data_IF_710687876089
#
_entry.id   IF_710687876089
#
_cell.length_a   1.000
_cell.length_b   1.000
_cell.length_c   1.000
_cell.angle_alpha   90.00
_cell.angle_beta   90.00
_cell.angle_gamma   90.00
#
_symmetry.space_group_name_H-M   'P 1'
#
loop_
_entity.id
_entity.type
_entity.pdbx_description
1 polymer ?
#
# COMPACT_ATOMS: atom_id res chain seq x y z
N UNK A 1 -27.78 1.11 -18.34
CA UNK A 1 -28.87 0.74 -18.09
C UNK A 1 -29.81 0.44 -19.26
N UNK A 2 -30.24 1.60 -20.10
CA UNK A 2 -31.49 1.84 -21.44
C UNK A 2 -30.58 0.74 -22.45
N UNK A 3 -29.26 0.52 -23.09
CA UNK A 3 -28.84 -0.45 -23.98
C UNK A 3 -29.10 -2.05 -23.51
N UNK A 4 -29.02 -2.62 -22.14
CA UNK A 4 -29.16 -3.73 -21.91
C UNK A 4 -30.46 -4.24 -21.95
N UNK A 5 -31.42 -3.96 -21.72
CA UNK A 5 -32.81 -4.22 -21.26
C UNK A 5 -33.88 -3.62 -22.31
N UNK A 6 -35.05 -4.19 -22.90
CA UNK A 6 -35.71 -3.02 -23.42
C UNK A 6 -36.69 -2.74 -22.67
N UNK A 7 -36.86 -3.57 -21.56
CA UNK A 7 -38.20 -3.17 -20.23
C UNK A 7 -37.97 -1.99 -19.19
N UNK A 8 -35.83 -2.04 -19.50
CA UNK A 8 -35.19 -1.03 -18.51
C UNK A 8 -35.49 0.31 -19.41
N UNK A 9 -35.41 0.63 -20.85
CA UNK A 9 -35.52 1.72 -21.86
C UNK A 9 -36.75 2.02 -21.62
N UNK A 10 -38.41 1.33 -21.86
CA UNK A 10 -39.43 1.83 -21.72
C UNK A 10 -39.89 2.63 -20.44
N UNK A 11 -39.14 2.28 -19.62
CA UNK A 11 -39.34 2.76 -18.12
C UNK A 11 -38.97 4.20 -18.05
N UNK A 12 -37.42 3.93 -18.83
CA UNK A 12 -36.46 5.45 -18.74
C UNK A 12 -37.68 6.22 -19.55
N UNK A 13 -37.91 6.10 -20.54
CA UNK A 13 -38.40 6.61 -21.55
C UNK A 13 -39.39 7.24 -21.18
N UNK A 14 -40.77 6.13 -20.62
CA UNK A 14 -41.71 7.20 -19.68
C UNK A 14 -41.53 8.05 -18.59
N UNK A 15 -40.16 7.97 -17.79
CA UNK A 15 -40.12 8.71 -16.65
C UNK A 15 -39.07 10.05 -17.48
N UNK A 16 -39.01 10.18 -18.24
CA UNK A 16 -38.14 11.15 -19.25
C UNK A 16 -39.73 11.96 -19.77
N UNK A 17 -40.43 11.22 -19.95
CA UNK A 17 -42.29 12.06 -21.02
C UNK A 17 -42.98 12.43 -19.76
N UNK A 18 -42.35 12.55 -18.14
CA UNK A 18 -43.08 12.79 -16.98
C UNK A 18 -42.38 14.37 -17.44
N UNK A 19 -44.28 15.84 -17.64
CA UNK A 19 -43.65 17.08 -17.70
C UNK A 19 -43.60 17.50 -15.79
N UNK A 20 -43.46 16.68 -15.28
CA UNK A 20 -43.92 17.77 -13.58
C UNK A 20 -43.11 17.19 -12.60
N UNK A 21 -42.04 16.63 -13.21
CA UNK A 21 -40.62 16.12 -12.38
C UNK A 21 -39.09 17.23 -13.71
N UNK A 22 -38.71 18.01 -12.47
CA UNK A 22 -37.78 19.09 -13.19
C UNK A 22 -36.40 18.70 -12.50
N UNK A 23 -35.96 18.03 -11.59
CA UNK A 23 -35.18 17.41 -11.15
C UNK A 23 -34.29 15.97 -11.32
N UNK A 24 -32.69 15.52 -11.73
CA UNK A 24 -32.32 14.66 -11.88
C UNK A 24 -33.14 13.63 -10.64
N UNK A 25 -33.00 14.12 -9.06
CA UNK A 25 -32.61 13.11 -8.18
C UNK A 25 -34.32 12.74 -8.41
N UNK A 26 -35.70 13.67 -8.36
CA UNK A 26 -36.93 13.73 -8.64
C UNK A 26 -37.14 12.39 -9.96
N UNK A 27 -36.15 12.58 -10.71
CA UNK A 27 -36.14 11.59 -12.09
C UNK A 27 -35.88 9.86 -11.25
N UNK A 28 -34.97 9.70 -10.63
CA UNK A 28 -34.56 8.77 -10.12
C UNK A 28 -35.89 8.10 -9.28
N UNK A 29 -36.17 8.81 -8.50
CA UNK A 29 -37.63 8.55 -6.89
C UNK A 29 -38.65 8.14 -8.79
N UNK A 30 -38.70 8.76 -9.37
CA UNK A 30 -40.41 8.19 -10.57
C UNK A 30 -39.53 6.84 -10.82
N UNK A 31 -38.23 6.80 -11.26
CA UNK A 31 -38.01 5.62 -11.93
C UNK A 31 -37.95 4.36 -11.13
N UNK A 32 -37.91 4.87 -9.55
CA UNK A 32 -37.76 3.99 -8.48
C UNK A 32 -39.37 3.14 -8.38
N UNK A 33 -39.87 4.06 -8.35
CA UNK A 33 -41.10 4.04 -7.64
C UNK A 33 -42.00 3.05 -8.92
N UNK A 34 -41.60 3.84 -10.54
CA UNK A 34 -42.35 2.71 -11.56
C UNK A 34 -41.96 1.09 -11.83
N UNK A 35 -40.23 1.27 -11.20
CA UNK A 35 -39.27 -0.27 -11.71
C UNK A 35 -40.11 -1.04 -10.09
N UNK A 36 -40.95 -0.34 -9.21
CA UNK A 36 -41.40 -1.23 -8.59
C UNK A 36 -42.92 -1.68 -8.76
N UNK A 37 -43.40 -0.77 -9.15
CA UNK A 37 -44.93 -0.99 -9.25
C UNK A 37 -44.76 -2.12 -10.91
N UNK A 38 -43.93 -1.84 -11.81
CA UNK A 38 -43.58 -3.04 -12.70
C UNK A 38 -42.72 -4.72 -11.89
N UNK A 39 -42.35 -4.37 -10.95
CA UNK A 39 -41.98 -5.77 -10.12
C UNK A 39 -40.43 -6.21 -10.70
N UNK A 40 -39.69 -5.29 -11.70
CA UNK A 40 -38.53 -5.35 -12.27
C UNK A 40 -37.34 -4.77 -11.42
N UNK A 41 -37.51 -4.57 -10.15
CA UNK A 41 -36.43 -3.27 -9.91
C UNK A 41 -35.43 -4.51 -9.44
N UNK A 42 -35.16 -5.67 -8.93
CA UNK A 42 -34.41 -6.41 -8.46
C UNK A 42 -33.99 -6.86 -10.17
N UNK A 43 -34.53 -6.93 -11.42
CA UNK A 43 -33.77 -7.11 -12.29
C UNK A 43 -33.17 -6.48 -13.07
N UNK A 44 -33.63 -5.16 -12.88
CA UNK A 44 -32.84 -3.81 -12.87
C UNK A 44 -31.00 -3.80 -12.10
N UNK A 45 -30.96 -3.84 -11.37
CA UNK A 45 -29.99 -4.36 -10.05
C UNK A 45 -29.11 -5.38 -10.51
N UNK A 46 -29.34 -6.60 -10.76
CA UNK A 46 -29.04 -7.64 -11.54
C UNK A 46 -28.30 -7.10 -13.07
N UNK A 47 -28.64 -6.60 -13.80
CA UNK A 47 -28.23 -6.66 -14.75
C UNK A 47 -27.20 -5.34 -14.72
N UNK A 48 -27.43 -4.35 -13.73
CA UNK A 48 -26.52 -3.13 -13.27
C UNK A 48 -25.22 -3.77 -12.82
N UNK A 49 -25.20 -4.85 -12.05
CA UNK A 49 -24.02 -5.85 -10.61
C UNK A 49 -23.36 -6.74 -11.96
N UNK A 50 -24.20 -7.39 -13.30
CA UNK A 50 -23.71 -7.78 -14.41
C UNK A 50 -23.03 -7.31 -15.22
N UNK A 51 -22.97 -6.10 -15.39
CA UNK A 51 -22.07 -4.84 -15.55
C UNK A 51 -21.32 -4.20 -15.29
N UNK A 52 -21.15 -4.85 -13.83
CA UNK A 52 -20.12 -3.77 -12.72
C UNK A 52 -18.47 -3.74 -13.52
N UNK A 53 -17.96 -4.39 -14.21
CA UNK A 53 -16.61 -3.78 -14.55
C UNK A 53 -16.59 -2.63 -15.82
N UNK A 54 -17.68 -2.49 -16.59
CA UNK A 54 -17.42 -1.63 -17.62
C UNK A 54 -18.62 -0.62 -17.23
N UNK A 55 -19.16 -0.52 -16.56
CA UNK A 55 -20.73 0.77 -16.37
C UNK A 55 -19.88 1.52 -15.08
N UNK A 56 -20.05 0.66 -13.78
CA UNK A 56 -19.94 1.27 -12.33
C UNK A 56 -18.99 2.07 -12.27
N UNK A 57 -17.72 1.52 -12.91
CA UNK A 57 -16.57 1.88 -12.09
C UNK A 57 -15.95 3.41 -12.64
N UNK A 58 -16.97 3.98 -13.56
CA UNK A 58 -17.43 5.58 -13.92
C UNK A 58 -17.84 6.46 -12.88
N UNK A 59 -18.79 5.99 -12.37
CA UNK A 59 -19.56 6.25 -11.31
C UNK A 59 -19.43 6.17 -9.54
N UNK A 60 -18.61 5.18 -9.40
CA UNK A 60 -18.98 4.32 -8.06
C UNK A 60 -17.01 4.55 -7.74
N UNK A 61 -16.90 5.30 -6.52
CA UNK A 61 -15.67 4.62 -5.88
C UNK A 61 -15.09 3.18 -5.69
N UNK A 62 -13.80 2.87 -5.74
CA UNK A 62 -13.42 1.30 -5.60
C UNK A 62 -14.18 0.40 -3.97
N UNK A 63 -14.15 1.02 -3.20
CA UNK A 63 -15.14 0.82 -2.23
C UNK A 63 -16.53 1.25 -1.80
N UNK A 64 -17.21 1.34 -2.83
CA UNK A 64 -18.77 1.54 -3.23
C UNK A 64 -19.63 0.23 -2.71
N UNK A 65 -20.27 0.14 -1.70
CA UNK A 65 -21.22 -0.76 -1.86
C UNK A 65 -21.51 -1.62 -3.22
N UNK A 66 -21.94 -1.06 -4.28
CA UNK A 66 -22.02 -1.51 -5.30
C UNK A 66 -21.06 -2.17 -6.21
N UNK A 67 -19.70 -2.02 -5.48
CA UNK A 67 -18.46 -3.14 -6.30
C UNK A 67 -17.89 -4.24 -5.33
N UNK A 68 -19.04 -4.01 -4.16
CA UNK A 68 -18.27 -4.66 -3.37
C UNK A 68 -19.07 -5.84 -3.38
N UNK A 69 -18.58 -7.66 -3.44
CA UNK A 69 -19.34 -8.49 -3.46
C UNK A 69 -20.96 -8.76 -2.88
N UNK A 70 -20.75 -7.76 -1.67
CA UNK A 70 -22.01 -7.49 -0.64
C UNK A 70 -23.45 -7.34 -1.33
N UNK A 71 -23.01 -6.62 -2.94
CA UNK A 71 -23.84 -5.61 -3.61
C UNK A 71 -24.81 -7.51 -3.89
N UNK A 72 -24.39 -8.33 -4.49
CA UNK A 72 -25.18 -9.52 -4.70
C UNK A 72 -26.45 -9.88 -3.38
N UNK A 73 -25.45 -10.17 -2.35
CA UNK A 73 -26.65 -9.82 -1.06
C UNK A 73 -27.93 -9.18 -1.41
N UNK A 74 -27.56 -7.45 -1.24
CA UNK A 74 -28.46 -6.45 -2.10
C UNK A 74 -29.49 -7.02 -2.53
N UNK A 75 -29.20 -7.31 -3.77
CA UNK A 75 -30.33 -7.37 -5.29
C UNK A 75 -30.83 -8.96 -4.45
N UNK A 76 -30.65 -9.86 -3.75
CA UNK A 76 -31.22 -11.03 -3.44
C UNK A 76 -32.22 -10.84 -2.48
N UNK A 77 -32.23 -9.61 -1.84
CA UNK A 77 -32.87 -8.86 -0.66
C UNK A 77 -34.11 -8.54 -1.34
N UNK A 78 -34.08 -7.56 -2.53
CA UNK A 78 -34.65 -6.64 -3.30
C UNK A 78 -35.50 -7.86 -4.49
N UNK A 79 -35.09 -9.10 -4.70
CA UNK A 79 -35.98 -10.32 -5.37
C UNK A 79 -37.25 -10.34 -4.38
N UNK A 80 -37.14 -10.51 -3.44
CA UNK A 80 -38.06 -10.64 -2.11
C UNK A 80 -39.29 -9.36 -2.20
N UNK A 81 -38.95 -8.34 -2.63
CA UNK A 81 -39.63 -7.31 -2.77
C UNK A 81 -40.67 -7.05 -4.07
N UNK A 82 -40.16 -8.07 -4.11
CA UNK A 82 -41.23 -8.44 -6.08
C UNK A 82 -42.43 -9.10 -5.56
N UNK A 83 -42.62 -9.19 -4.34
CA UNK A 83 -43.63 -10.47 -3.72
C UNK A 83 -44.82 -9.01 -3.23
N UNK A 84 -44.41 -7.91 -3.12
CA UNK A 84 -45.52 -6.97 -2.55
C UNK A 84 -46.13 -5.98 -4.10
N UNK A 85 -47.60 -6.27 -4.24
CA UNK A 85 -48.11 -5.43 -4.91
C UNK A 85 -47.72 -3.53 -4.57
N UNK A 86 -46.70 -3.14 -5.31
CA UNK A 86 -47.24 -1.34 -5.17
C UNK A 86 -47.91 -0.79 -6.64
N UNK A 87 -48.74 0.14 -5.68
CA UNK A 87 -49.41 0.57 -6.30
C UNK A 87 -49.26 2.51 -6.17
N UNK A 88 -48.57 3.02 -6.75
CA UNK A 88 -48.02 4.19 -6.90
C UNK A 88 -48.65 5.44 -7.59
N UNK A 89 -49.67 6.04 -7.08
CA UNK A 89 -50.32 7.09 -8.16
C UNK A 89 -49.40 8.51 -8.48
N UNK A 90 -48.70 8.07 -9.54
CA UNK A 90 -47.68 9.20 -10.05
C UNK A 90 -48.31 10.67 -10.81
N UNK A 91 -49.42 10.63 -10.23
CA UNK A 91 -50.05 12.22 -11.00
C UNK A 91 -50.14 13.69 -9.71
N UNK A 92 -49.92 12.84 -8.78
CA UNK A 92 -50.81 13.59 -7.24
C UNK A 92 -49.47 13.87 -6.04
N UNK A 93 -47.98 13.75 -6.59
CA UNK A 93 -46.77 13.72 -5.63
C UNK A 93 -45.46 14.36 -6.13
N UNK A 94 -45.09 15.72 -5.44
CA UNK A 94 -44.45 16.52 -6.38
C UNK A 94 -43.21 16.17 -5.56
N UNK A 95 -42.30 14.79 -6.67
CA UNK A 95 -41.14 14.09 -6.51
C UNK A 95 -39.98 14.84 -6.14
N UNK A 96 -39.73 15.94 -6.54
CA UNK A 96 -38.62 16.87 -6.02
C UNK A 96 -38.53 17.27 -4.90
N UNK A 97 -39.63 17.73 -4.06
CA UNK A 97 -39.58 17.81 -2.76
C UNK A 97 -39.62 16.56 -1.58
N UNK A 98 -39.46 16.84 -0.44
CA UNK A 98 -39.28 15.57 0.80
C UNK A 98 -40.70 15.61 1.43
N UNK A 99 -41.49 15.05 1.58
CA UNK A 99 -42.36 14.94 2.84
C UNK A 99 -41.98 13.01 3.38
N UNK A 100 -41.55 12.85 4.76
CA UNK A 100 -41.00 11.98 5.49
C UNK A 100 -42.29 11.29 5.95
N UNK A 101 -43.86 11.68 5.62
CA UNK A 101 -44.58 11.15 6.93
C UNK A 101 -45.83 10.53 5.84
N UNK A 102 -45.59 9.26 5.62
CA UNK A 102 -46.83 8.27 5.37
C UNK A 102 -47.85 8.49 6.65
N UNK A 103 -48.90 9.29 6.17
CA UNK A 103 -49.96 9.42 7.15
C UNK A 103 -51.23 7.90 6.87
N UNK A 104 -50.80 7.00 7.81
CA UNK A 104 -51.32 6.20 8.07
C UNK A 104 -52.85 6.57 8.84
N UNK A 105 -53.13 7.83 9.16
CA UNK A 105 -54.72 7.21 9.12
C UNK A 105 -55.43 7.02 8.70
N UNK A 106 -56.01 7.40 7.22
CA UNK A 106 -56.54 6.69 6.06
C UNK A 106 -56.85 5.60 6.29
N UNK A 107 -55.75 4.89 6.68
CA UNK A 107 -56.03 2.85 6.33
C UNK A 107 -56.32 2.02 7.91
N UNK A 108 -56.63 3.13 8.91
CA UNK A 108 -57.00 3.21 10.01
C UNK A 108 -58.96 2.94 10.37
N UNK A 109 -58.97 3.32 9.31
CA UNK A 109 -60.98 3.65 9.40
C UNK A 109 -61.53 3.12 8.64
N UNK A 110 -61.84 1.73 8.97
CA UNK A 110 -62.94 0.71 8.96
C UNK A 110 -63.37 0.75 10.46
N UNK A 111 -64.80 1.62 10.06
CA UNK A 111 -66.40 1.57 10.69
C UNK A 111 -66.87 3.20 10.53
N UNK A 112 -67.05 3.55 9.05
CA UNK A 112 -68.73 4.34 8.82
C UNK A 112 -69.40 3.64 7.82
N UNK A 113 -69.64 2.99 8.30
CA UNK A 113 -71.22 2.46 7.56
C UNK A 113 -72.19 1.75 8.63
N UNK A 114 -73.02 2.79 9.30
CA UNK A 114 -73.89 2.08 9.93
C UNK A 114 -74.38 3.24 11.08
N UNK A 115 -75.01 3.81 10.54
CA UNK A 115 -76.62 4.28 11.59
C UNK A 115 -77.42 5.51 11.02
N UNK A 116 -78.54 5.57 10.02
CA UNK A 116 -79.39 6.18 9.78
C UNK A 116 -81.01 5.46 10.23
N UNK A 117 -81.47 6.35 10.57
CA UNK A 117 -82.89 5.53 10.86
C UNK A 117 -83.02 5.33 12.77
N UNK A 118 -83.98 6.43 13.42
CA UNK A 118 -85.19 6.48 13.16
C UNK A 118 -85.81 7.64 13.96
N UNK A 119 -86.75 8.46 14.02
CA UNK A 119 -87.22 9.71 14.29
C UNK A 119 -88.80 9.30 14.64
N UNK A 120 -89.61 9.44 15.54
CA UNK A 120 -91.26 9.55 15.94
C UNK A 120 -91.23 9.40 17.03
N UNK A 121 -92.14 10.12 18.14
CA UNK A 121 -92.85 11.23 17.30
C UNK A 121 -94.08 11.71 18.84
N UNK A 122 -94.45 12.86 19.22
CA UNK A 122 -94.93 13.03 20.27
C UNK A 122 -96.40 12.87 19.99
N UNK A 123 -97.60 13.24 21.42
CA UNK A 123 -99.09 13.65 21.73
C UNK A 123 -99.92 12.64 20.79
N UNK A 124 -100.88 12.79 21.76
CA UNK A 124 -102.20 12.89 21.71
C UNK A 124 -103.03 13.06 22.29
N UNK A 125 -103.95 14.12 22.73
CA UNK A 125 -105.31 14.49 23.68
C UNK A 125 -106.19 13.06 24.09
N UNK A 126 -107.55 13.01 24.75
CA UNK A 126 -108.49 12.91 24.35
C UNK A 126 -109.57 13.78 25.38
N UNK A 127 -110.17 14.24 25.06
CA UNK A 127 -111.68 14.83 25.61
C UNK A 127 -112.92 15.17 26.35
N UNK A 128 -113.62 15.81 26.82
CA UNK A 128 -115.51 15.20 26.78
C UNK A 128 -116.51 15.07 27.67
N UNK A 129 -117.06 14.73 28.43
CA UNK A 129 -118.38 15.86 28.36
C UNK A 129 -119.07 15.65 29.37
N UNK A 130 -119.88 16.76 29.53
CA UNK A 130 -121.67 16.83 30.23
C UNK A 130 -122.40 16.91 31.98
N UNK A 131 -122.87 17.81 32.85
CA UNK A 131 -123.97 18.59 32.93
C UNK A 131 -125.32 18.11 33.63
N UNK A 132 -125.33 18.85 34.46
CA UNK A 132 -126.49 19.23 35.29
C UNK A 132 -127.33 18.12 36.63
N UNK A 133 -127.04 18.43 37.66
CA UNK A 133 -128.10 18.82 38.54
C UNK A 133 -128.08 19.18 39.64
N UNK A 134 -127.95 20.55 40.14
CA UNK A 134 -128.10 21.28 41.34
C UNK A 134 -129.73 20.90 42.11
N UNK A 135 -129.53 20.26 43.36
CA UNK A 135 -130.35 21.10 44.25
C UNK A 135 -130.38 20.28 45.70
N UNK A 136 -129.74 19.18 46.00
CA UNK A 136 -129.41 18.24 46.80
C UNK A 136 -128.42 18.22 47.38
N UNK A 137 -127.33 18.99 46.72
CA UNK A 137 -125.94 18.93 46.75
C UNK A 137 -124.88 19.61 47.21
N UNK A 138 -125.92 20.76 47.73
CA UNK A 138 -124.50 22.14 48.39
C UNK A 138 -124.14 21.63 50.01
N UNK A 139 -124.98 20.70 50.20
CA UNK A 139 -124.55 20.30 51.95
C UNK A 139 -123.62 19.02 51.55
N UNK A 140 -123.06 17.99 50.70
CA UNK A 140 -122.82 17.30 50.32
C UNK A 140 -121.53 17.34 49.73
N UNK A 141 -121.91 18.36 48.70
CA UNK A 141 -120.61 19.48 47.75
C UNK A 141 -119.70 19.80 49.24
N UNK A 142 -120.04 20.79 50.10
CA UNK A 142 -119.32 21.21 51.25
C UNK A 142 -118.22 20.09 51.95
N UNK A 143 -119.29 18.92 51.82
CA UNK A 143 -118.32 17.44 52.52
C UNK A 143 -117.55 16.87 52.02
N UNK A 144 -118.12 16.51 50.77
CA UNK A 144 -117.57 16.02 49.17
C UNK A 144 -116.04 17.30 49.29
N UNK A 145 -116.30 18.17 49.38
CA UNK A 145 -115.19 19.48 48.19
C UNK A 145 -114.06 19.20 49.41
N UNK A 146 -114.65 19.48 50.97
CA UNK A 146 -113.65 19.24 51.80
C UNK A 146 -113.06 18.12 52.02
N UNK A 147 -113.52 16.69 51.62
CA UNK A 147 -112.74 15.18 51.39
C UNK A 147 -112.35 14.83 50.37
N UNK A 148 -112.47 15.82 49.05
CA UNK A 148 -111.73 16.00 47.67
C UNK A 148 -110.92 16.40 47.80
N UNK A 149 -110.78 18.02 48.60
CA UNK A 149 -110.09 18.74 48.44
C UNK A 149 -108.82 17.58 49.33
N UNK A 150 -109.20 17.34 51.13
CA UNK A 150 -107.97 16.84 51.41
C UNK A 150 -107.51 15.53 50.93
N UNK A 151 -108.51 14.59 50.02
CA UNK A 151 -107.78 13.63 49.53
C UNK A 151 -106.83 13.74 48.35
N UNK A 152 -107.35 15.05 47.56
CA UNK A 152 -106.85 15.38 46.18
C UNK A 152 -104.90 15.84 46.70
N UNK A 153 -105.36 16.95 47.90
CA UNK A 153 -103.93 17.61 48.31
C UNK A 153 -103.40 16.32 49.01
N UNK A 154 -103.75 15.61 48.99
CA UNK A 154 -102.69 13.77 50.16
C UNK A 154 -102.39 13.16 48.65
N UNK A 155 -103.20 12.88 47.50
CA UNK A 155 -102.58 11.94 46.44
C UNK A 155 -101.84 12.95 45.50
N UNK A 156 -102.06 14.18 45.29
CA UNK A 156 -101.09 15.12 45.12
C UNK A 156 -99.49 14.95 45.54
N UNK A 157 -99.70 15.42 47.02
CA UNK A 157 -98.57 15.23 48.00
C UNK A 157 -97.77 14.19 48.07
N UNK A 158 -98.32 12.99 48.08
CA UNK A 158 -98.27 11.44 47.69
C UNK A 158 -97.67 11.62 46.29
N UNK A 159 -97.79 11.81 45.54
CA UNK A 159 -97.32 11.88 44.22
C UNK A 159 -96.29 12.85 43.95
N UNK A 160 -96.03 13.75 44.70
CA UNK A 160 -95.04 14.94 44.53
C UNK A 160 -93.93 14.15 45.14
N UNK A 161 -94.10 13.53 46.19
CA UNK A 161 -93.38 12.81 47.30
C UNK A 161 -92.56 11.55 46.42
N UNK A 162 -93.38 10.85 45.84
CA UNK A 162 -92.92 9.98 45.00
C UNK A 162 -92.35 10.07 43.53
N UNK A 163 -92.53 11.39 42.93
CA UNK A 163 -91.78 11.79 42.01
C UNK A 163 -90.37 13.22 42.20
N UNK A 164 -90.28 13.58 43.60
CA UNK A 164 -89.05 14.12 44.20
C UNK A 164 -88.46 12.69 44.30
N UNK A 165 -88.63 11.76 45.43
CA UNK A 165 -87.82 10.27 45.26
C UNK A 165 -87.36 10.13 44.17
N UNK A 166 -88.38 9.45 43.11
CA UNK A 166 -87.95 9.00 42.02
C UNK A 166 -87.05 9.79 40.94
N UNK A 167 -87.18 11.52 40.75
CA UNK A 167 -86.11 12.25 40.50
C UNK A 167 -84.82 12.04 41.31
N UNK A 168 -84.88 11.99 42.96
CA UNK A 168 -83.73 11.97 44.06
C UNK A 168 -82.97 10.75 42.77
N UNK A 169 -83.75 9.45 43.06
CA UNK A 169 -82.97 8.04 42.56
C UNK A 169 -82.32 8.45 41.30
N UNK A 170 -83.20 8.82 40.24
CA UNK A 170 -82.98 8.78 39.22
C UNK A 170 -81.74 9.63 38.53
N UNK A 171 -81.54 10.80 39.76
CA UNK A 171 -79.91 11.90 39.54
C UNK A 171 -78.55 11.00 40.57
N UNK A 172 -79.29 10.01 41.47
CA UNK A 172 -78.33 9.35 42.23
C UNK A 172 -77.76 7.87 41.03
N UNK A 173 -78.39 7.53 40.51
CA UNK A 173 -78.01 6.84 39.35
C UNK A 173 -77.67 6.96 37.97
N UNK A 174 -78.00 8.27 37.67
CA UNK A 174 -76.83 8.76 36.64
C UNK A 174 -75.66 9.44 37.13
N UNK A 175 -75.35 9.79 38.53
CA UNK A 175 -74.05 10.00 39.11
C UNK A 175 -73.44 8.63 39.45
N UNK A 176 -74.12 7.58 39.71
CA UNK A 176 -73.07 6.60 39.96
C UNK A 176 -72.78 6.20 38.52
N UNK A 177 -73.80 5.84 37.36
CA UNK A 177 -73.12 5.70 36.10
C UNK A 177 -72.10 6.34 35.48
N UNK A 178 -72.16 7.70 35.61
CA UNK A 178 -71.13 8.53 35.18
C UNK A 178 -69.74 8.25 36.10
N UNK A 179 -69.96 8.10 37.21
CA UNK A 179 -68.88 7.87 38.21
C UNK A 179 -68.14 6.63 37.83
N UNK A 180 -69.16 5.41 37.47
CA UNK A 180 -68.40 4.09 37.10
C UNK A 180 -68.04 4.34 35.72
N UNK A 181 -68.34 4.98 34.86
CA UNK A 181 -67.87 4.95 33.37
C UNK A 181 -66.28 6.24 33.75
N UNK A 182 -65.97 7.11 34.33
CA UNK A 182 -65.20 7.85 34.60
C UNK A 182 -63.80 6.15 35.70
N UNK A 183 -64.71 5.78 36.26
CA UNK A 183 -63.64 4.78 36.92
C UNK A 183 -63.04 3.69 35.87
N UNK A 184 -63.70 3.33 34.88
CA UNK A 184 -63.49 2.27 34.10
C UNK A 184 -62.86 3.14 32.87
N UNK A 185 -62.65 4.32 32.09
CA UNK A 185 -61.89 5.00 31.34
C UNK A 185 -60.24 4.87 32.29
N UNK A 186 -60.20 5.61 33.55
CA UNK A 186 -59.08 5.62 34.04
C UNK A 186 -58.69 4.16 34.26
N UNK A 187 -59.11 3.29 34.76
CA UNK A 187 -58.73 1.95 34.56
C UNK A 187 -57.96 1.48 33.42
N UNK A 188 -58.70 1.74 32.15
CA UNK A 188 -58.32 1.67 30.99
C UNK A 188 -56.84 2.39 30.17
N UNK A 189 -57.03 3.96 30.62
CA UNK A 189 -55.91 4.78 30.70
C UNK A 189 -54.51 4.02 31.23
N UNK A 190 -55.24 3.48 32.63
CA UNK A 190 -53.55 3.22 33.45
C UNK A 190 -53.41 1.72 32.51
N UNK A 191 -54.12 1.15 32.39
CA UNK A 191 -53.96 -0.13 31.59
C UNK A 191 -52.61 -0.28 30.40
N UNK A 192 -53.34 0.68 29.51
CA UNK A 192 -52.56 0.86 28.07
C UNK A 192 -51.46 2.04 28.34
N UNK A 193 -51.26 3.18 29.42
CA UNK A 193 -50.00 3.32 29.93
C UNK A 193 -49.14 2.51 30.32
N UNK A 194 -49.60 1.62 31.46
CA UNK A 194 -48.60 0.70 31.50
C UNK A 194 -47.76 -0.45 31.11
N UNK A 195 -48.90 -0.78 29.55
CA UNK A 195 -48.34 -1.63 28.86
C UNK A 195 -47.39 -0.88 27.73
N UNK A 196 -47.38 0.26 27.81
CA UNK A 196 -46.56 1.17 26.96
C UNK A 196 -45.62 1.56 27.59
N UNK A 197 -45.77 1.75 28.55
CA UNK A 197 -44.21 2.02 30.09
C UNK A 197 -43.48 0.48 29.99
N UNK A 198 -44.23 -0.59 29.98
CA UNK A 198 -43.35 -1.44 30.01
C UNK A 198 -42.68 -2.27 28.64
N UNK A 199 -42.99 -1.44 27.62
CA UNK A 199 -42.77 -1.78 26.21
C UNK A 199 -41.59 -1.13 26.06
N UNK A 200 -41.26 0.41 26.90
CA UNK A 200 -40.88 1.43 26.54
C UNK A 200 -39.18 0.83 27.31
N UNK A 201 -40.04 0.09 28.52
CA UNK A 201 -38.48 -0.18 29.18
C UNK A 201 -37.91 -1.71 28.93
N UNK A 202 -38.38 -2.72 28.29
CA UNK A 202 -38.04 -3.64 27.07
C UNK A 202 -36.86 -3.28 26.47
N UNK A 203 -37.80 -2.54 25.22
CA UNK A 203 -36.51 -1.58 24.44
C UNK A 203 -35.33 -0.97 24.83
N UNK A 204 -35.67 -0.17 25.78
CA UNK A 204 -34.21 0.20 26.76
C UNK A 204 -33.36 -0.69 26.86
N UNK A 205 -33.93 -1.90 27.52
CA UNK A 205 -32.73 -3.44 27.57
C UNK A 205 -32.47 -4.01 26.74
N UNK A 206 -32.84 -4.28 25.75
CA UNK A 206 -32.89 -4.42 24.12
C UNK A 206 -31.69 -3.51 23.57
N UNK A 207 -31.81 -2.36 23.57
CA UNK A 207 -31.08 -1.05 23.37
C UNK A 207 -29.32 -1.01 24.25
N UNK A 208 -29.58 -1.43 25.42
CA UNK A 208 -28.69 -1.54 26.16
C UNK A 208 -27.87 -2.88 26.55
N UNK A 209 -28.22 -3.82 26.08
CA UNK A 209 -27.33 -5.13 25.69
C UNK A 209 -26.77 -4.74 24.31
N UNK A 210 -27.63 -4.71 23.47
CA UNK A 210 -26.80 -4.55 22.16
C UNK A 210 -25.82 -3.10 22.12
N UNK A 211 -25.74 -2.14 22.56
CA UNK A 211 -25.27 -1.66 23.79
C UNK A 211 -23.65 -2.34 24.34
N UNK A 212 -23.85 -2.80 25.57
CA UNK A 212 -22.86 -3.53 25.97
C UNK A 212 -22.30 -4.30 24.86
N UNK A 213 -22.90 -5.10 24.17
CA UNK A 213 -22.34 -6.18 22.99
C UNK A 213 -21.42 -5.39 22.29
N UNK A 214 -21.92 -4.28 21.96
CA UNK A 214 -21.00 -3.32 20.77
C UNK A 214 -19.26 -3.25 21.69
N UNK A 215 -19.59 -2.66 23.37
CA UNK A 215 -18.52 -1.81 23.71
C UNK A 215 -17.45 -3.03 23.96
N UNK A 216 -18.41 -4.27 23.99
CA UNK A 216 -17.14 -5.43 24.45
C UNK A 216 -16.55 -5.99 22.89
N UNK A 217 -17.28 -5.31 21.81
CA UNK A 217 -16.76 -5.97 20.62
C UNK A 217 -15.34 -4.69 20.21
N UNK A 218 -15.68 -3.55 20.42
CA UNK A 218 -14.71 -2.32 20.89
C UNK A 218 -13.57 -2.47 22.18
N UNK A 219 -14.05 -3.38 23.07
CA UNK A 219 -12.89 -3.42 24.00
C UNK A 219 -11.81 -4.87 23.12
N UNK A 220 -12.11 -5.63 22.72
CA UNK A 220 -11.42 -6.78 22.25
C UNK A 220 -10.63 -5.94 20.92
N UNK A 221 -11.15 -5.32 20.15
CA UNK A 221 -10.19 -5.07 19.24
C UNK A 221 -9.29 -3.65 19.71
N UNK A 222 -9.86 -3.27 21.01
CA UNK A 222 -8.66 -2.25 21.33
C UNK A 222 -7.37 -3.12 22.02
N UNK A 223 -8.08 -3.95 22.49
CA UNK A 223 -6.42 -5.25 23.20
C UNK A 223 -6.28 -5.56 22.16
N UNK A 224 -6.42 -6.29 20.50
CA UNK A 224 -5.90 -6.75 19.80
C UNK A 224 -5.03 -5.48 19.36
N UNK A 225 -5.35 -4.31 18.52
CA UNK A 225 -4.67 -3.49 18.70
C UNK A 225 -3.32 -3.25 19.29
N UNK A 226 -3.86 -2.73 20.73
CA UNK A 226 -2.43 -2.56 21.90
C UNK A 226 -1.54 -3.90 21.82
N UNK A 227 -1.94 -5.08 21.44
CA UNK A 227 -1.17 -6.49 21.37
C UNK A 227 -0.37 -6.49 19.89
N UNK A 228 -0.68 -5.65 19.34
CA UNK A 228 -0.18 -5.73 17.88
C UNK A 228 1.07 -4.06 17.70
N UNK A 229 0.31 -3.10 18.76
CA UNK A 229 1.47 -2.19 19.10
C UNK A 229 2.66 -2.43 19.77
N UNK A 230 2.13 -3.76 20.55
CA UNK A 230 3.43 -4.27 21.67
C UNK A 230 4.05 -4.78 21.21
N UNK A 231 3.62 -6.00 19.71
CA UNK A 231 4.82 -6.93 19.33
C UNK A 231 5.44 -5.47 18.22
N UNK A 232 5.02 -4.52 17.71
CA UNK A 232 5.71 -4.11 16.87
C UNK A 232 7.07 -2.77 17.18
N UNK A 233 6.64 -2.28 18.90
CA UNK A 233 7.55 -1.71 20.16
C UNK A 233 8.64 -2.90 20.06
N UNK A 234 8.49 -4.08 20.14
CA UNK A 234 9.37 -5.03 20.51
C UNK A 234 10.43 -5.04 19.29
N UNK A 235 9.86 -5.48 18.14
CA UNK A 235 10.04 -5.45 16.74
C UNK A 235 11.21 -4.13 16.76
N UNK A 236 10.83 -2.91 16.93
CA UNK A 236 11.73 -1.45 16.81
C UNK A 236 12.83 -1.83 17.73
N UNK A 237 12.47 -2.00 18.85
CA UNK A 237 13.42 -2.54 19.62
C UNK A 237 14.75 -3.62 19.28
N UNK A 238 14.22 -4.55 18.97
CA UNK A 238 15.25 -5.36 18.22
C UNK A 238 16.23 -4.69 17.19
N UNK A 239 15.65 -4.42 15.91
CA UNK A 239 16.01 -3.46 15.10
C UNK A 239 17.28 -2.96 15.62
N UNK A 240 16.66 -1.60 16.83
CA UNK A 240 18.00 -0.96 17.29
C UNK A 240 19.12 -1.88 17.87
N UNK A 241 18.67 -2.88 18.84
CA UNK A 241 19.73 -3.35 19.04
C UNK A 241 20.66 -4.25 17.53
N UNK A 242 20.26 -4.64 17.02
CA UNK A 242 20.61 -5.14 15.64
C UNK A 242 21.52 -4.03 15.52
N UNK A 243 21.10 -2.68 15.12
CA UNK A 243 21.73 -1.76 14.05
C UNK A 243 22.57 -1.35 14.93
N UNK A 244 23.22 -1.42 16.18
CA UNK A 244 23.63 -1.13 17.11
C UNK A 244 24.97 -2.16 17.35
N UNK A 245 24.73 -3.29 17.40
CA UNK A 245 25.36 -4.79 16.85
C UNK A 245 26.36 -4.33 16.08
N UNK A 246 25.79 -4.11 14.46
CA UNK A 246 26.12 -3.69 12.88
C UNK A 246 27.06 -2.54 13.63
N UNK A 247 26.94 -1.72 13.84
CA UNK A 247 27.99 -0.51 13.91
C UNK A 247 28.76 -0.67 15.00
N UNK A 248 28.78 -1.72 15.79
CA UNK A 248 30.30 -1.80 16.84
C UNK A 248 30.62 -2.88 15.87
N UNK A 249 30.08 -4.10 15.20
CA UNK A 249 30.91 -4.88 14.34
C UNK A 249 31.79 -4.19 13.22
N UNK A 250 31.07 -2.95 12.31
CA UNK A 250 31.51 -2.30 11.59
C UNK A 250 32.73 -1.79 12.11
N UNK A 251 32.34 -0.95 13.21
CA UNK A 251 34.01 -0.49 14.26
C UNK A 251 35.02 -1.09 14.13
N UNK A 252 35.08 -2.48 14.50
CA UNK A 252 35.80 -3.53 14.97
C UNK A 252 36.50 -3.57 13.11
N UNK A 253 35.67 -3.83 12.21
CA UNK A 253 36.09 -4.03 11.14
C UNK A 253 37.11 -3.05 10.39
N UNK A 254 36.57 -1.35 10.62
CA UNK A 254 37.60 -0.64 10.09
C UNK A 254 38.85 -0.57 10.72
N UNK A 255 38.89 -0.81 12.21
CA UNK A 255 40.44 -0.68 13.03
C UNK A 255 40.86 -1.66 12.43
N UNK A 256 40.58 -2.93 12.37
CA UNK A 256 41.04 -4.19 11.77
C UNK A 256 41.71 -3.81 10.18
N UNK A 257 41.01 -3.18 9.68
CA UNK A 257 41.02 -2.73 8.03
C UNK A 257 42.50 -1.40 8.34
N UNK A 258 42.24 -0.24 9.15
CA UNK A 258 43.25 0.37 9.26
C UNK A 258 45.01 -0.08 9.94
N UNK A 259 44.59 -1.23 11.22
CA UNK A 259 45.89 -2.01 11.27
C UNK A 259 46.59 -2.93 9.97
N UNK A 260 45.82 -3.23 8.97
CA UNK A 260 46.29 -3.99 8.52
C UNK A 260 46.69 -3.27 6.63
N UNK A 261 46.28 -2.19 6.69
CA UNK A 261 46.33 -0.63 5.71
C UNK A 261 48.59 -0.37 6.55
N UNK A 262 48.33 -0.25 7.59
CA UNK A 262 49.28 -0.03 8.35
C UNK A 262 50.71 -0.99 8.41
N UNK A 263 50.25 -2.32 8.49
CA UNK A 263 51.31 -3.36 7.97
C UNK A 263 51.33 -3.46 6.44
N UNK A 264 50.69 -3.29 5.50
CA UNK A 264 50.82 -3.38 4.26
C UNK A 264 51.95 -2.03 3.76
N UNK A 265 51.95 -0.81 4.35
CA UNK A 265 52.57 0.18 3.97
C UNK A 265 54.27 0.05 4.72
N UNK A 266 53.99 -0.90 6.01
CA UNK A 266 55.47 -0.97 6.60
C UNK A 266 56.22 -1.97 5.23
N UNK A 267 55.38 -3.38 4.65
CA UNK A 267 55.88 -4.24 4.07
C UNK A 267 56.31 -3.81 2.94
N UNK A 268 55.38 -2.62 2.25
CA UNK A 268 55.67 -2.40 1.27
C UNK A 268 57.00 -1.07 1.15
N UNK A 269 57.54 -0.08 2.26
CA UNK A 269 58.55 0.14 2.55
C UNK A 269 59.65 -0.88 2.79
N UNK A 270 59.82 -2.40 3.32
CA UNK A 270 60.26 -3.29 3.20
C UNK A 270 61.00 -4.13 2.12
N UNK A 271 59.88 -4.30 1.00
CA UNK A 271 59.88 -4.76 -0.31
C UNK A 271 60.61 -3.66 -1.16
N UNK A 272 60.41 -2.21 -0.96
CA UNK A 272 61.38 -1.42 -1.68
C UNK A 272 62.70 -1.67 -1.11
N UNK A 273 63.03 -1.83 -0.02
CA UNK A 273 63.94 -1.89 0.88
C UNK A 273 65.30 -2.97 0.13
N UNK A 274 64.61 -4.31 0.24
CA UNK A 274 64.74 -5.67 -0.35
C UNK A 274 65.13 -5.52 -2.06
N UNK A 275 63.97 -4.37 -2.79
CA UNK A 275 64.16 -4.62 -4.44
C UNK A 275 65.90 -3.23 -4.44
N UNK A 276 65.80 -2.10 -3.62
CA UNK A 276 67.17 -1.58 -4.14
C UNK A 276 68.42 -2.62 -3.63
N UNK A 277 68.44 -3.14 -2.18
CA UNK A 277 69.52 -3.63 -2.01
C UNK A 277 69.77 -5.15 -3.14
N UNK A 278 68.59 -5.63 -4.35
CA UNK A 278 68.93 -6.40 -4.95
C UNK A 278 69.74 -6.14 -5.79
N UNK A 279 69.12 -4.33 -6.23
CA UNK A 279 69.81 -4.05 -7.72
C UNK A 279 71.05 -3.24 -7.16
N UNK A 280 71.64 -3.82 -6.06
CA UNK A 280 72.84 -3.41 -5.71
C UNK A 280 73.96 -4.43 -5.97
N UNK A 281 73.20 -5.40 -5.71
CA UNK A 281 74.07 -6.45 -5.79
C UNK A 281 74.04 -7.25 -6.83
N UNK A 282 72.74 -6.69 -7.93
CA UNK A 282 72.77 -6.93 -8.94
C UNK A 282 74.07 -6.49 -10.01
N UNK A 283 74.06 -5.21 -9.85
CA UNK A 283 75.07 -4.60 -10.30
C UNK A 283 76.34 -4.71 -9.94
N UNK A 284 76.48 -4.85 -8.72
CA UNK A 284 78.42 -5.41 -8.40
C UNK A 284 78.13 -6.92 -8.76
N UNK A 285 77.24 -7.61 -9.31
CA UNK A 285 77.69 -9.01 -10.00
C UNK A 285 78.65 -8.69 -11.62
N UNK A 286 77.57 -7.68 -12.02
CA UNK A 286 77.77 -7.66 -13.64
C UNK A 286 79.20 -7.03 -13.29
N UNK A 287 79.38 -5.77 -12.44
CA UNK A 287 81.13 -5.51 -12.49
C UNK A 287 82.15 -6.23 -12.27
N UNK A 288 81.80 -7.36 -11.02
CA UNK A 288 82.83 -8.50 -11.11
C UNK A 288 82.97 -9.31 -12.53
N UNK A 289 81.57 -9.50 -12.84
CA UNK A 289 82.28 -10.59 -14.38
C UNK A 289 82.41 -9.81 -15.48
N UNK A 290 82.40 -8.20 -15.49
CA UNK A 290 82.77 -7.67 -16.37
C UNK A 290 84.17 -7.48 -16.13
N UNK A 291 84.82 -6.66 -15.06
CA UNK A 291 86.10 -6.37 -14.55
C UNK A 291 87.06 -8.31 -14.51
N UNK A 292 86.24 -9.49 -14.29
CA UNK A 292 87.40 -10.55 -14.55
C UNK A 292 87.53 -10.99 -16.07
N UNK A 293 86.37 -10.97 -16.43
CA UNK A 293 86.65 -11.33 -17.72
C UNK A 293 87.92 -10.43 -18.87
N UNK A 294 87.33 -9.10 -18.42
CA UNK A 294 88.73 -8.20 -18.62
C UNK A 294 90.05 -8.68 -18.47
N UNK A 295 89.95 -8.96 -17.27
CA UNK A 295 91.54 -9.14 -16.41
C UNK A 295 92.54 -10.42 -17.30
N UNK A 296 91.50 -11.04 -17.53
CA UNK A 296 91.96 -12.61 -17.93
C UNK A 296 92.02 -12.33 -19.51
N UNK A 297 91.47 -11.60 -20.07
CA UNK A 297 91.96 -11.16 -21.39
C UNK A 297 93.14 -10.20 -22.12
N UNK A 298 92.96 -9.09 -20.74
CA UNK A 298 94.14 -8.15 -20.58
C UNK A 298 95.53 -9.25 -20.38
N UNK A 299 95.40 -10.17 -19.35
CA UNK A 299 96.74 -11.15 -19.31
C UNK A 299 97.35 -11.92 -20.11
N UNK A 300 96.15 -12.86 -20.96
CA UNK A 300 96.68 -13.22 -22.07
C UNK A 300 96.60 -12.43 -23.30
N UNK A 301 96.88 -11.28 -23.65
CA UNK A 301 96.79 -10.31 -24.66
C UNK A 301 98.48 -9.94 -24.64
N UNK A 302 98.78 -9.71 -22.99
CA UNK A 302 100.12 -9.33 -22.36
C UNK A 302 101.16 -10.15 -22.46
N UNK A 303 100.49 -11.97 -22.38
CA UNK A 303 101.72 -13.06 -22.19
C UNK A 303 102.06 -12.96 -23.97
N UNK A 304 101.04 -12.85 -25.01
CA UNK A 304 101.04 -13.27 -26.29
C UNK A 304 102.26 -12.05 -26.70
N UNK A 305 101.76 -10.57 -26.23
CA UNK A 305 103.14 -9.57 -26.72
C UNK A 305 103.91 -9.78 -26.07
N UNK A 306 104.49 -9.97 -24.74
CA UNK A 306 105.55 -10.88 -24.01
C UNK A 306 106.40 -11.73 -24.88
N UNK A 307 105.39 -12.57 -25.43
CA UNK A 307 106.13 -13.80 -26.52
C UNK A 307 106.62 -13.18 -28.00
N UNK A 308 106.13 -12.84 -28.39
CA UNK A 308 106.61 -11.94 -29.60
C UNK A 308 106.91 -10.98 -29.69
N UNK A 309 107.49 -9.80 -28.53
CA UNK A 309 108.85 -9.24 -28.03
C UNK A 309 109.85 -10.19 -28.23
N UNK A 310 109.92 -11.08 -27.40
CA UNK A 310 110.98 -12.06 -27.20
C UNK A 310 111.30 -12.58 -28.62
N UNK A 311 110.34 -12.71 -29.33
CA UNK A 311 110.39 -13.84 -30.87
C UNK A 311 111.40 -12.01 -31.79
N UNK A 312 110.61 -11.38 -31.14
CA UNK A 312 111.30 -10.01 -32.25
C UNK A 312 112.84 -9.72 -31.64
N UNK A 313 112.89 -10.06 -30.29
CA UNK A 313 114.88 -9.86 -29.36
C UNK A 313 115.25 -11.10 -30.24
N UNK A 314 115.29 -12.08 -30.29
CA UNK A 314 115.74 -13.30 -30.86
C UNK A 314 115.72 -13.15 -32.43
N UNK A 315 114.93 -12.70 -33.61
CA UNK A 315 114.90 -11.97 -34.86
C UNK A 315 115.88 -11.05 -35.53
N UNK A 316 116.14 -10.33 -34.29
CA UNK A 316 116.81 -9.27 -34.00
C UNK A 316 118.76 -9.61 -33.92
N UNK A 317 118.40 -10.66 -32.96
CA UNK A 317 119.92 -11.17 -32.43
C UNK A 317 119.61 -12.30 -33.77
N UNK A 318 119.45 -13.04 -34.19
CA UNK A 318 119.95 -13.36 -35.73
C UNK A 318 120.29 -12.20 -37.01
N UNK A 319 119.12 -11.31 -37.05
CA UNK A 319 120.08 -10.32 -38.23
C UNK A 319 120.78 -10.28 -37.91
N UNK A 320 121.16 -9.21 -36.61
CA UNK A 320 122.49 -8.74 -36.26
C UNK A 320 123.78 -10.18 -36.71
N UNK A 321 123.78 -11.32 -35.91
CA UNK A 321 124.55 -12.04 -36.64
C UNK A 321 124.63 -12.52 -37.94
N UNK A 322 124.19 -12.41 -38.94
CA UNK A 322 124.27 -12.02 -40.58
C UNK A 322 124.40 -11.08 -40.63
N UNK A 323 124.05 -9.60 -40.38
CA UNK A 323 124.65 -8.74 -40.74
C UNK A 323 126.43 -8.93 -40.60
N UNK A 324 127.14 -9.44 -39.22
CA UNK A 324 128.62 -9.52 -39.14
C UNK A 324 128.86 -10.98 -39.37
N UNK A 325 128.20 -12.10 -39.99
CA UNK A 325 128.79 -12.68 -40.80
C UNK A 325 129.18 -12.24 -42.44
N UNK A 326 127.90 -10.90 -42.55
CA UNK A 326 128.23 -10.21 -43.85
C UNK A 326 129.69 -9.82 -44.30
N UNK A 327 129.47 -9.30 -42.70
CA UNK A 327 130.55 -7.95 -43.10
C UNK A 327 132.07 -8.59 -43.14
N UNK A 328 132.13 -9.72 -42.70
CA UNK A 328 133.10 -10.98 -42.05
C UNK A 328 133.19 -11.50 -43.90
N UNK A 329 132.25 -12.01 -44.40
CA UNK A 329 132.43 -12.20 -46.02
C UNK A 329 132.94 -11.53 -46.66
N UNK A 330 132.83 -10.14 -46.51
CA UNK A 330 133.29 -8.98 -47.46
C UNK A 330 134.65 -8.79 -47.36
N UNK A 331 135.00 -8.46 -45.69
CA UNK A 331 136.32 -8.92 -45.65
C UNK A 331 137.35 -10.05 -46.47
N UNK A 332 136.39 -11.00 -46.50
CA UNK A 332 137.29 -12.03 -46.84
C UNK A 332 137.29 -11.91 -48.41
N UNK A 333 136.57 -11.63 -48.92
CA UNK A 333 136.50 -11.48 -50.46
C UNK A 333 137.31 -9.97 -50.88
N UNK A 334 137.46 -8.94 -50.24
CA UNK A 334 138.89 -7.59 -50.14
C UNK A 334 140.15 -8.70 -49.90
N UNK A 335 140.60 -9.19 -48.89
CA UNK A 335 141.93 -10.15 -48.86
C UNK A 335 141.64 -11.19 -50.12
N UNK A 336 141.20 -12.18 -50.17
CA UNK A 336 141.01 -13.10 -51.78
C UNK A 336 141.66 -11.73 -52.91
N UNK A 337 140.94 -10.88 -52.87
CA UNK A 337 140.93 -9.88 -54.19
C UNK A 337 142.86 -9.66 -54.27
N UNK A 338 143.04 -8.88 -52.92
CA UNK A 338 144.74 -8.57 -52.90
C UNK A 338 145.68 -9.84 -52.75
N UNK A 339 145.20 -11.03 -52.46
CA UNK A 339 146.12 -12.11 -52.66
C UNK A 339 146.07 -12.54 -54.08
N UNK A 340 145.25 -12.64 -54.97
CA UNK A 340 145.09 -12.64 -56.53
C UNK A 340 146.56 -11.65 -57.05
N UNK A 341 145.28 -10.48 -56.46
CA UNK A 341 146.59 -9.50 -57.17
C UNK A 341 148.35 -9.44 -57.06
N UNK A 342 148.80 -9.98 -55.53
CA UNK A 342 149.76 -11.18 -55.23
C UNK A 342 150.40 -11.85 -55.67
N UNK A 343 149.75 -12.94 -56.40
CA UNK A 343 149.87 -14.03 -57.68
C UNK A 343 150.01 -13.60 -58.91
N UNK A 344 149.33 -12.55 -59.26
CA UNK A 344 149.57 -12.00 -60.61
C UNK A 344 150.97 -10.71 -60.55
N UNK A 345 150.89 -10.38 -59.55
CA UNK A 345 152.26 -10.12 -59.56
C UNK A 345 153.42 -10.57 -59.43
N UNK A 346 153.05 -11.80 -58.97
CA UNK A 346 154.45 -13.15 -58.68
C UNK A 346 154.61 -13.72 -59.97
N UNK A 347 153.63 -14.00 -60.85
CA UNK A 347 153.44 -14.80 -62.32
C UNK A 347 154.07 -13.59 -63.02
N UNK A 348 154.45 -12.39 -62.89
CA UNK A 348 154.93 -11.58 -63.81
C UNK A 348 156.11 -11.23 -63.64
N UNK A 349 156.70 -11.68 -61.71
CA UNK A 349 158.08 -11.37 -62.13
C UNK A 349 158.84 -12.71 -62.09
N UNK A 350 158.10 -14.16 -62.27
CA UNK A 350 158.33 -15.10 -63.16
C UNK A 350 158.67 -14.96 -64.32
N UNK A 351 157.61 -14.40 -64.90
CA UNK A 351 158.27 -14.26 -66.32
C UNK A 351 159.56 -13.34 -67.16
N UNK A 352 159.50 -12.30 -66.00
CA UNK A 352 160.86 -11.30 -65.87
C UNK A 352 161.70 -12.09 -65.47
N UNK A 353 162.55 -13.03 -64.70
CA UNK A 353 163.09 -13.90 -64.79
C UNK A 353 163.45 -14.82 -65.72
N UNK A 354 162.18 -15.58 -66.26
CA UNK A 354 162.51 -16.20 -67.60
C UNK A 354 162.79 -15.66 -68.99
N UNK A 355 162.97 -14.43 -69.19
CA UNK A 355 163.32 -13.45 -70.03
C UNK A 355 164.24 -13.33 -69.55
N UNK A 356 165.32 -12.88 -68.55
CA UNK A 356 166.61 -12.51 -68.11
C UNK A 356 167.36 -14.30 -67.78
N UNK A 357 166.92 -15.58 -68.08
CA UNK A 357 167.69 -16.67 -68.40
C UNK A 357 168.09 -16.91 -69.98
N UNK A 358 166.85 -15.95 -71.24
CA UNK A 358 167.32 -16.94 -72.27
C UNK A 358 168.11 -15.35 -72.72
N UNK A 359 168.51 -14.08 -71.77
CA UNK A 359 169.74 -13.42 -72.78
C UNK A 359 170.86 -14.04 -72.30
N UNK A 360 171.27 -14.72 -71.27
CA UNK A 360 172.13 -15.26 -70.96
C UNK A 360 173.00 -16.77 -72.19
N UNK A 361 171.92 -17.53 -72.59
CA UNK A 361 172.27 -18.20 -73.65
C UNK A 361 172.24 -17.94 -75.08
N UNK A 362 173.05 -16.52 -75.44
CA UNK A 362 173.09 -15.88 -76.20
C UNK A 362 175.07 -15.67 -76.62
N UNK A 363 175.54 -15.67 -75.67
CA UNK A 363 176.71 -15.47 -75.63
C UNK A 363 178.03 -16.82 -75.55
N UNK A 364 177.49 -18.05 -75.99
CA UNK A 364 178.40 -19.00 -76.49
C UNK A 364 177.39 -19.23 -77.72
#
# INVERSE_FOLDING_TARGET
MGKYSEEAQDIIESVKNLPRVRTNLGRSRAWLRLAMMKKQLSTFFQILLDHRETILDEYYHPNSLLLSEDANYLVGILIGLNAFDYSAYLKDEYFDFYEPIVDLRLFWNENSYRNDVDRSRENSDCDLESITTTNVIESTIKNLEQKIESLSSNQFNDQVATNIENVRLSNENSAIKNLSEQSNQVFSQRFDNQSVLSKKLENEIKLREEAETARNFLEADIHAKQDTIITLRNQLDELRMINSQIFKKLQKKDAELQEKSSQFEENEIITKKLRNELRQLNQKLIVISENSCNKDMVDNYKRLIDEQDEKIKSMQSELNNYKLQSTRNSHLLEAHNLLKKKFDDNELALEEIGKKYQEYFIIL
#
